data_IF_521532425649
#
_entry.id   IF_521532425649
#
_cell.length_a   1.000
_cell.length_b   1.000
_cell.length_c   1.000
_cell.angle_alpha   90.00
_cell.angle_beta   90.00
_cell.angle_gamma   90.00
#
_symmetry.space_group_name_H-M   'P 1'
#
loop_
_entity.id
_entity.type
_entity.pdbx_description
1 polymer ?
#
# COMPACT_ATOMS: atom_id res chain seq x y z
N UNK A 1 21.76 18.18 -8.41
CA UNK A 1 19.95 17.88 -9.20
C UNK A 1 19.48 16.81 -8.35
N UNK A 2 18.46 17.00 -7.65
CA UNK A 2 18.49 15.53 -7.31
C UNK A 2 16.79 14.75 -7.59
N UNK A 3 17.13 14.18 -8.90
CA UNK A 3 16.32 13.62 -9.87
C UNK A 3 15.34 12.44 -9.10
N UNK A 4 15.29 12.86 -7.98
CA UNK A 4 14.44 11.44 -7.33
C UNK A 4 13.13 11.79 -6.81
N UNK A 5 12.91 12.79 -6.84
CA UNK A 5 11.47 13.43 -6.56
C UNK A 5 9.96 13.65 -7.45
N UNK A 6 10.41 13.11 -8.97
CA UNK A 6 9.49 12.87 -9.89
C UNK A 6 8.84 11.84 -10.23
N UNK A 7 7.49 11.69 -10.15
CA UNK A 7 6.56 10.55 -10.37
C UNK A 7 6.86 10.04 -12.05
N UNK A 8 6.26 8.44 -12.02
CA UNK A 8 6.45 8.73 -13.52
C UNK A 8 5.39 9.71 -14.26
N UNK A 9 4.86 10.38 -14.36
CA UNK A 9 3.93 11.24 -15.15
C UNK A 9 4.49 13.04 -14.51
N UNK A 10 5.91 12.85 -14.36
CA UNK A 10 6.78 14.21 -14.36
C UNK A 10 5.98 14.92 -13.53
N UNK A 11 5.40 14.55 -12.30
CA UNK A 11 4.56 15.71 -11.33
C UNK A 11 5.46 15.33 -9.60
N UNK A 12 5.77 16.36 -8.61
CA UNK A 12 6.43 16.15 -7.83
C UNK A 12 4.99 15.72 -6.60
N UNK A 13 5.02 14.52 -6.02
CA UNK A 13 4.48 13.40 -5.33
C UNK A 13 4.55 13.10 -3.94
N UNK A 14 4.08 13.12 -3.01
CA UNK A 14 4.67 11.68 -2.01
C UNK A 14 3.92 10.17 -2.25
N UNK A 15 4.49 9.47 -2.28
CA UNK A 15 4.25 8.28 -1.95
C UNK A 15 3.42 7.87 -0.83
N UNK A 16 2.31 7.58 -0.39
CA UNK A 16 2.06 7.18 0.95
C UNK A 16 1.34 6.11 1.10
N UNK A 17 2.13 5.00 1.92
CA UNK A 17 1.91 3.64 2.60
C UNK A 17 0.64 3.97 3.81
N UNK A 18 -0.12 2.92 3.43
CA UNK A 18 -1.31 3.40 4.65
C UNK A 18 -2.01 2.02 4.79
N UNK A 19 -1.82 1.84 6.12
CA UNK A 19 -2.33 0.23 6.29
C UNK A 19 -3.98 0.43 7.33
N UNK A 20 -4.81 -0.31 6.97
CA UNK A 20 -6.03 -0.01 7.56
C UNK A 20 -6.46 -1.67 7.63
N UNK A 21 -8.04 -1.60 8.71
CA UNK A 21 -7.93 -2.67 9.36
C UNK A 21 -9.62 -2.91 8.40
N UNK A 22 -10.48 -4.02 8.50
CA UNK A 22 -10.94 -4.35 7.45
C UNK A 22 -12.52 -3.68 7.80
N UNK A 23 -12.60 -2.64 8.46
CA UNK A 23 -13.89 -2.09 8.62
C UNK A 23 -13.56 -0.27 8.09
N UNK A 24 -12.10 -0.35 7.92
CA UNK A 24 -11.46 1.08 7.57
C UNK A 24 -10.85 2.28 8.37
N UNK A 25 -10.55 1.35 9.80
CA UNK A 25 -9.85 2.48 10.38
C UNK A 25 -8.25 2.58 9.96
N UNK A 26 -7.59 3.90 10.19
CA UNK A 26 -6.02 3.31 9.78
C UNK A 26 -5.38 3.04 10.65
N UNK A 27 -4.50 2.11 10.56
CA UNK A 27 -3.75 1.56 11.47
C UNK A 27 -2.48 2.24 11.59
N UNK A 28 -1.79 2.45 10.69
CA UNK A 28 -0.22 3.19 9.79
C UNK A 28 -0.41 3.97 9.04
N UNK A 29 0.26 5.09 8.77
CA UNK A 29 0.49 6.19 7.51
C UNK A 29 1.94 6.32 7.45
N UNK A 30 2.31 6.35 6.61
CA UNK A 30 3.80 6.79 6.21
C UNK A 30 3.97 7.73 4.63
N UNK A 31 4.21 8.76 5.14
CA UNK A 31 3.96 9.57 3.96
C UNK A 31 5.66 10.37 3.96
N UNK A 32 6.77 9.67 3.84
CA UNK A 32 7.89 9.96 4.38
C UNK A 32 8.87 9.99 2.89
N UNK A 33 8.18 9.48 2.34
CA UNK A 33 8.59 8.68 0.69
C UNK A 33 8.31 9.75 -0.97
N UNK A 34 9.13 9.90 -1.69
CA UNK A 34 8.18 10.91 -3.00
C UNK A 34 8.19 9.85 -4.04
N UNK A 35 7.25 10.23 -4.44
CA UNK A 35 6.20 9.44 -5.04
C UNK A 35 6.66 8.40 -6.86
N UNK A 36 8.24 8.98 -6.28
CA UNK A 36 8.79 8.49 -7.62
C UNK A 36 9.40 6.53 -6.96
N UNK A 37 9.08 7.12 -6.19
CA UNK A 37 9.67 5.46 -5.00
C UNK A 37 8.72 4.23 -5.36
N UNK A 38 9.06 3.17 -5.38
CA UNK A 38 8.48 1.86 -5.88
C UNK A 38 7.48 1.43 -4.65
N UNK A 39 6.13 1.29 -4.41
CA UNK A 39 5.75 0.70 -3.06
C UNK A 39 6.13 -0.64 -2.63
N UNK A 40 6.44 -1.25 -2.80
CA UNK A 40 7.69 -2.28 -2.15
C UNK A 40 8.72 -1.23 -1.77
N UNK A 41 9.99 -0.44 -2.20
CA UNK A 41 10.86 -0.30 -1.65
C UNK A 41 10.20 0.74 -0.06
N UNK A 42 8.93 1.41 -0.22
CA UNK A 42 8.40 1.89 1.08
C UNK A 42 8.05 0.86 2.09
N UNK A 43 7.64 0.16 1.45
CA UNK A 43 7.30 -1.11 2.56
C UNK A 43 8.44 -1.67 3.20
N UNK A 44 9.67 -1.78 2.93
CA UNK A 44 10.73 -2.83 2.79
C UNK A 44 11.55 -1.66 4.09
N UNK A 45 11.06 -0.01 3.59
CA UNK A 45 12.00 0.86 4.75
C UNK A 45 11.00 1.44 5.46
N UNK A 46 9.86 1.02 6.27
CA UNK A 46 8.78 1.38 6.79
C UNK A 46 8.64 0.80 8.07
N UNK A 47 8.46 1.36 9.70
CA UNK A 47 8.56 0.96 10.80
C UNK A 47 7.32 -0.24 11.00
N UNK A 48 6.42 -0.53 10.43
CA UNK A 48 5.54 -1.20 10.00
C UNK A 48 6.11 -2.72 9.86
N UNK A 49 7.21 -2.51 8.74
CA UNK A 49 7.44 -3.75 8.13
C UNK A 49 8.00 -4.79 9.36
N UNK A 50 8.99 -4.27 10.10
CA UNK A 50 9.40 -5.62 11.44
C UNK A 50 8.50 -5.46 12.15
N UNK A 51 7.58 -4.81 12.65
CA UNK A 51 6.11 -5.09 13.59
C UNK A 51 5.31 -6.24 12.73
N UNK A 52 4.85 -5.73 11.87
CA UNK A 52 4.29 -7.09 11.13
C UNK A 52 4.63 -8.11 10.56
N UNK A 53 6.42 -8.50 10.60
CA UNK A 53 7.42 -9.62 9.86
C UNK A 53 7.23 -10.48 10.97
N UNK A 54 7.32 -9.42 12.36
CA UNK A 54 7.90 -10.39 13.80
C UNK A 54 6.30 -10.90 14.40
N UNK A 55 5.26 -10.82 13.56
CA UNK A 55 3.99 -11.10 14.27
C UNK A 55 3.81 -9.91 15.18
N UNK A 56 4.65 -9.05 15.81
CA UNK A 56 4.04 -7.85 17.18
C UNK A 56 3.56 -7.19 17.27
N UNK A 57 2.79 -7.03 15.67
CA UNK A 57 2.18 -5.77 15.34
C UNK A 57 0.39 -6.09 15.74
N UNK A 58 0.03 -7.45 15.53
CA UNK A 58 -1.53 -7.98 15.77
C UNK A 58 -1.29 -9.23 15.91
N UNK A 59 -0.86 -9.89 16.91
CA UNK A 59 -0.87 -11.32 17.25
C UNK A 59 -1.83 -11.98 16.21
N UNK A 60 -2.06 -13.06 15.41
CA UNK A 60 -2.39 -14.04 14.60
C UNK A 60 -3.82 -13.23 13.34
N UNK A 61 -2.93 -12.28 13.06
CA UNK A 61 -2.81 -11.27 11.46
C UNK A 61 -1.75 -11.23 10.97
N UNK A 62 -1.90 -11.18 9.63
CA UNK A 62 -1.05 -10.91 8.89
C UNK A 62 -1.73 -9.58 7.44
N UNK A 63 -1.17 -8.71 6.83
CA UNK A 63 -0.88 -7.82 5.75
C UNK A 63 -1.22 -8.47 5.02
N UNK A 64 -2.53 -7.96 4.15
CA UNK A 64 -3.04 -8.35 2.83
C UNK A 64 -2.90 -6.93 2.02
N UNK A 65 -1.73 -7.22 0.99
CA UNK A 65 -1.05 -6.45 -0.32
C UNK A 65 -1.18 -6.23 -1.77
N UNK A 66 -0.96 -5.18 -2.17
CA UNK A 66 -1.64 -5.50 -3.48
C UNK A 66 -0.50 -6.07 -4.63
N UNK A 67 -0.78 -6.70 -5.64
CA UNK A 67 0.28 -7.36 -6.02
C UNK A 67 1.55 -6.30 -6.30
N UNK A 68 1.82 -5.02 -6.43
CA UNK A 68 2.88 -4.43 -6.48
C UNK A 68 4.01 -4.69 -5.33
N UNK A 69 3.47 -5.28 -4.11
CA UNK A 69 4.65 -5.76 -2.78
C UNK A 69 5.00 -7.34 -3.26
N UNK A 70 6.22 -7.22 -2.32
CA UNK A 70 7.10 -8.85 -2.55
C UNK A 70 6.08 -9.81 -1.80
N UNK A 71 5.80 -10.91 -2.08
CA UNK A 71 4.65 -11.90 -0.99
C UNK A 71 5.97 -11.97 -0.07
N UNK A 72 5.70 -12.03 1.31
CA UNK A 72 6.63 -12.53 2.10
C UNK A 72 6.11 -12.25 3.70
N UNK A 73 6.83 -12.87 4.59
CA UNK A 73 6.60 -12.96 5.91
C UNK A 73 5.89 -12.09 6.47
N UNK A 74 5.58 -10.70 6.20
CA UNK A 74 4.88 -9.85 6.58
C UNK A 74 3.55 -8.85 5.91
N UNK A 75 3.89 -9.64 4.50
CA UNK A 75 2.79 -9.48 3.43
C UNK A 75 2.32 -10.50 2.88
N UNK A 76 0.74 -10.93 2.55
CA UNK A 76 0.46 -12.03 1.46
C UNK A 76 -0.41 -10.85 0.41
N UNK A 77 -0.08 -11.35 -0.93
CA UNK A 77 -0.69 -10.91 -1.99
C UNK A 77 -1.33 -11.60 -2.81
N UNK A 78 -1.96 -11.53 -3.69
CA UNK A 78 -2.96 -11.76 -4.81
C UNK A 78 -1.82 -12.95 -5.63
N UNK A 79 -2.35 -14.13 -6.09
CA UNK A 79 -1.49 -14.85 -6.94
C UNK A 79 -1.75 -14.25 -8.27
N UNK A 80 -0.55 -14.46 -8.93
CA UNK A 80 -0.80 -14.43 -10.40
C UNK A 80 -1.35 -14.52 -11.58
N UNK A 81 -2.22 -14.21 -12.31
CA UNK A 81 -2.84 -14.02 -12.92
C UNK A 81 -2.64 -15.80 -13.92
N UNK A 82 -1.32 -16.41 -14.33
CA UNK A 82 -0.59 -17.08 -14.98
C UNK A 82 -0.76 -18.40 -14.25
N UNK A 83 -0.60 -18.41 -12.78
CA UNK A 83 -0.98 -19.40 -11.98
C UNK A 83 -2.11 -19.51 -11.28
N UNK A 84 -3.49 -18.78 -11.26
CA UNK A 84 -4.68 -18.76 -10.79
C UNK A 84 -5.65 -19.77 -11.94
N UNK A 85 -5.10 -19.92 -13.42
CA UNK A 85 -6.13 -20.49 -14.52
C UNK A 85 -7.19 -22.24 -14.05
N UNK A 86 -6.20 -23.27 -13.56
CA UNK A 86 -6.77 -24.17 -13.33
C UNK A 86 -6.80 -24.44 -11.61
N UNK A 87 -6.74 -23.77 -10.99
CA UNK A 87 -6.42 -23.35 -9.31
C UNK A 87 -7.83 -22.97 -8.74
N UNK A 88 -9.15 -23.59 -8.36
CA UNK A 88 -10.04 -22.78 -7.98
C UNK A 88 -9.97 -22.59 -6.38
N UNK A 89 -8.97 -22.79 -5.75
CA UNK A 89 -8.69 -21.78 -4.69
C UNK A 89 -8.07 -21.11 -4.75
N UNK A 90 -7.15 -20.71 -5.59
CA UNK A 90 -6.24 -19.61 -5.74
C UNK A 90 -7.04 -18.45 -6.57
N UNK A 91 -8.53 -18.60 -7.07
CA UNK A 91 -9.23 -18.15 -7.51
C UNK A 91 -9.89 -16.97 -6.50
N UNK A 92 -10.45 -17.92 -5.90
CA UNK A 92 -11.56 -18.24 -4.39
C UNK A 92 -10.61 -17.05 -3.47
N UNK A 93 -9.53 -17.56 -3.40
CA UNK A 93 -8.40 -16.17 -2.39
C UNK A 93 -8.23 -15.06 -3.50
N UNK A 94 -8.02 -14.55 -4.25
CA UNK A 94 -8.14 -13.52 -4.90
C UNK A 94 -9.20 -12.63 -5.35
N UNK A 95 -10.36 -13.86 -5.15
CA UNK A 95 -11.68 -12.91 -4.93
C UNK A 95 -11.60 -12.35 -3.96
N UNK A 96 -11.65 -13.12 -2.98
CA UNK A 96 -11.68 -12.46 -1.61
C UNK A 96 -10.71 -11.52 -0.89
N UNK A 97 -9.44 -11.49 -1.25
CA UNK A 97 -8.55 -10.24 -1.25
C UNK A 97 -8.68 -9.44 -2.36
N UNK A 98 -9.44 -8.84 -2.98
CA UNK A 98 -9.95 -8.11 -4.07
C UNK A 98 -11.02 -7.36 -3.36
N UNK A 99 -11.74 -7.94 -2.66
CA UNK A 99 -12.68 -7.13 -1.56
C UNK A 99 -12.32 -6.52 -0.54
N UNK A 100 -11.40 -6.99 0.34
CA UNK A 100 -10.67 -6.57 1.15
C UNK A 100 -9.32 -5.56 0.80
N UNK A 101 -9.02 -5.68 -0.47
CA UNK A 101 -8.47 -4.18 -1.14
C UNK A 101 -9.15 -3.09 -1.61
N UNK A 102 -10.64 -3.33 -2.04
CA UNK A 102 -11.68 -2.32 -1.99
C UNK A 102 -11.74 -1.72 -0.70
N UNK A 103 -11.47 -2.27 0.39
CA UNK A 103 -11.97 -1.58 1.42
C UNK A 103 -11.15 -0.14 1.99
N UNK A 104 -9.49 -0.59 1.85
CA UNK A 104 -8.50 0.33 1.49
C UNK A 104 -8.75 1.02 0.61
N UNK A 105 -9.22 1.20 -0.37
CA UNK A 105 -9.30 1.98 -2.04
C UNK A 105 -10.30 3.14 -1.35
N UNK A 106 -11.08 2.09 -0.95
CA UNK A 106 -12.76 3.14 -0.28
C UNK A 106 -12.29 4.19 1.12
N UNK A 107 -11.38 3.38 1.86
CA UNK A 107 -11.19 4.32 2.74
C UNK A 107 -9.89 5.93 2.57
N UNK A 108 -9.23 5.42 1.79
CA UNK A 108 -8.17 6.46 0.70
C UNK A 108 -9.11 7.07 0.00
N UNK A 109 -10.04 6.78 -0.63
CA UNK A 109 -10.84 7.54 -1.36
C UNK A 109 -11.92 8.69 -0.48
N UNK A 110 -12.13 8.08 0.55
CA UNK A 110 -12.93 9.07 1.76
C UNK A 110 -11.68 9.76 2.40
N UNK A 111 -10.66 9.98 2.84
CA UNK A 111 -9.93 10.23 3.30
C UNK A 111 -9.44 11.83 2.26
N UNK A 112 -9.35 11.01 1.22
CA UNK A 112 -9.24 12.54 -0.26
C UNK A 112 -10.16 13.16 -0.19
N UNK A 113 -11.62 12.56 0.07
CA UNK A 113 -12.84 13.56 0.11
C UNK A 113 -13.07 14.38 0.86
N UNK A 114 -12.54 14.43 2.14
CA UNK A 114 -12.63 14.88 3.44
C UNK A 114 -11.62 15.63 3.49
N UNK A 115 -10.71 15.56 3.12
CA UNK A 115 -9.34 16.59 3.09
C UNK A 115 -8.48 16.63 1.74
N UNK A 116 -9.45 17.39 1.12
CA UNK A 116 -9.40 17.72 -0.89
C UNK A 116 -7.67 18.14 -0.82
N UNK A 117 -7.51 18.89 -0.03
CA UNK A 117 -5.55 19.04 0.00
C UNK A 117 -4.66 18.20 -0.37
N UNK A 118 -5.37 16.71 0.10
CA UNK A 118 -4.60 15.47 -0.61
C UNK A 118 -4.48 14.89 -1.93
N UNK A 119 -5.58 15.81 -2.31
CA UNK A 119 -5.79 15.32 -3.89
C UNK A 119 -4.80 16.44 -4.70
N UNK A 120 -3.96 17.46 -4.22
CA UNK A 120 -3.43 18.62 -4.64
C UNK A 120 -2.26 18.78 -4.35
N UNK A 121 -1.78 17.96 -3.35
CA UNK A 121 -0.10 17.77 -2.42
C UNK A 121 0.38 17.76 -3.44
N UNK A 122 1.38 18.36 -3.86
CA UNK A 122 2.53 19.13 -4.78
C UNK A 122 3.42 19.71 -3.79
N UNK A 123 4.56 18.89 -3.76
CA UNK A 123 6.11 19.31 -3.18
C UNK A 123 6.71 20.60 -4.34
N UNK A 124 6.19 21.60 -4.17
CA UNK A 124 7.10 22.42 -4.34
C UNK A 124 8.25 22.78 -3.68
N UNK A 125 9.71 22.30 -4.25
CA UNK A 125 10.87 22.55 -3.58
C UNK A 125 10.44 24.35 -3.68
N UNK A 126 10.95 24.98 -2.34
CA UNK A 126 11.38 26.79 -2.31
C UNK A 126 12.63 26.09 -1.15
N UNK A 127 13.57 26.71 -1.96
CA UNK A 127 15.14 26.81 -1.05
C UNK A 127 16.03 25.84 -1.50
#
# INVERSE_FOLDING_TARGET
MDSNTMSRKSYSCLNVCIISDAVGRILYANASFPGSVYDSYVWNNCAAEEAFRSGGAVEGYQLLGDCGYANGEGIMTQFRPSIIRNDYRKRRYNREHCRIRSTVETTICRLKRRFCVLNELRLSMQL
#
